data_IF_891963722816
#
_entry.id   IF_891963722816
#
_cell.length_a   1.000
_cell.length_b   1.000
_cell.length_c   1.000
_cell.angle_alpha   90.00
_cell.angle_beta   90.00
_cell.angle_gamma   90.00
#
_symmetry.space_group_name_H-M   'P 1'
#
loop_
_entity.id
_entity.type
_entity.pdbx_description
1 polymer ?
#
# COMPACT_ATOMS: atom_id res chain seq x y z
N UNK A 1 15.12 -25.72 10.99
CA UNK A 1 14.61 -23.80 11.09
C UNK A 1 14.52 -23.05 9.52
N UNK A 2 13.20 -21.75 10.19
CA UNK A 2 13.32 -21.28 8.72
C UNK A 2 14.65 -20.23 8.33
N UNK A 3 15.08 -19.98 7.17
CA UNK A 3 16.04 -18.94 6.84
C UNK A 3 15.81 -17.54 7.20
N UNK A 4 14.64 -17.09 7.96
CA UNK A 4 14.31 -15.79 8.47
C UNK A 4 14.67 -15.82 10.02
N UNK A 5 15.17 -14.44 10.82
CA UNK A 5 14.90 -14.37 11.86
C UNK A 5 13.95 -14.81 12.83
N UNK A 6 13.55 -15.38 14.10
CA UNK A 6 12.48 -15.56 14.41
C UNK A 6 11.93 -13.78 14.78
N UNK A 7 12.24 -12.92 14.96
CA UNK A 7 11.39 -11.67 15.06
C UNK A 7 11.13 -11.75 13.88
N UNK A 8 11.90 -12.05 12.58
CA UNK A 8 10.59 -11.42 11.09
C UNK A 8 9.94 -12.60 10.64
N UNK A 9 9.26 -13.56 11.59
CA UNK A 9 8.22 -14.97 11.14
C UNK A 9 7.00 -14.20 10.91
N UNK A 10 6.83 -13.16 11.39
CA UNK A 10 5.70 -12.31 11.19
C UNK A 10 5.54 -12.14 9.61
N UNK A 11 6.52 -11.84 8.67
CA UNK A 11 6.48 -11.53 7.43
C UNK A 11 5.89 -12.62 6.60
N UNK A 12 6.08 -13.86 7.19
CA UNK A 12 6.07 -15.16 6.47
C UNK A 12 4.17 -15.38 6.95
N UNK A 13 3.55 -15.33 8.35
CA UNK A 13 2.67 -15.54 8.59
C UNK A 13 1.51 -14.34 7.60
N UNK A 14 2.07 -13.15 7.64
CA UNK A 14 1.61 -12.37 6.56
C UNK A 14 1.10 -12.71 4.96
N UNK A 15 2.46 -13.47 4.70
CA UNK A 15 2.69 -13.41 3.30
C UNK A 15 1.68 -15.12 2.90
N UNK A 16 0.80 -16.31 3.78
CA UNK A 16 0.25 -17.02 3.96
C UNK A 16 -0.81 -16.55 3.97
N UNK A 17 -1.42 -15.23 5.09
CA UNK A 17 -2.55 -15.03 5.28
C UNK A 17 -2.93 -14.10 4.02
N UNK A 18 -2.33 -13.50 2.99
CA UNK A 18 -2.18 -12.53 2.31
C UNK A 18 -2.49 -13.18 0.83
N UNK A 19 -1.71 -14.15 0.67
CA UNK A 19 -1.52 -14.97 -0.72
C UNK A 19 -3.20 -15.45 -1.83
N UNK A 20 -3.95 -15.11 -1.10
CA UNK A 20 -5.68 -15.27 -1.74
C UNK A 20 -5.53 -16.70 -1.47
N UNK A 21 -4.79 -17.55 -1.15
CA UNK A 21 -4.96 -18.89 -1.30
C UNK A 21 -6.37 -19.75 -0.16
N UNK A 22 -7.22 -20.30 -1.04
CA UNK A 22 -7.87 -20.83 -0.16
C UNK A 22 -8.44 -21.63 0.67
N UNK A 23 -7.24 -22.16 0.89
CA UNK A 23 -6.53 -22.95 2.42
C UNK A 23 -5.41 -22.34 2.97
N UNK A 24 -5.66 -21.31 3.04
CA UNK A 24 -4.52 -20.22 3.63
C UNK A 24 -4.20 -20.62 5.13
N UNK A 25 -5.45 -21.18 5.88
CA UNK A 25 -5.72 -21.21 7.39
C UNK A 25 -5.21 -22.43 7.86
N UNK A 26 -5.25 -23.34 6.92
CA UNK A 26 -4.71 -25.00 6.79
C UNK A 26 -3.26 -24.62 6.99
N UNK A 27 -2.93 -24.26 5.75
CA UNK A 27 -0.96 -23.84 5.53
C UNK A 27 -0.87 -23.08 6.71
N UNK A 28 -1.52 -21.88 7.45
CA UNK A 28 -0.99 -21.13 8.37
C UNK A 28 -0.86 -22.31 9.73
N UNK A 29 -1.75 -22.50 10.28
CA UNK A 29 -1.58 -23.48 11.17
C UNK A 29 -0.89 -24.92 11.37
N UNK A 30 -0.81 -25.42 9.93
CA UNK A 30 0.43 -26.42 9.63
C UNK A 30 2.21 -26.20 9.60
N UNK A 31 2.37 -24.61 9.64
CA UNK A 31 2.98 -23.76 10.09
C UNK A 31 2.97 -23.30 11.30
N UNK A 32 2.37 -23.29 12.34
CA UNK A 32 2.46 -22.40 13.87
C UNK A 32 4.07 -22.96 14.41
N UNK A 33 4.02 -24.55 14.50
CA UNK A 33 4.61 -24.21 15.53
C UNK A 33 6.12 -24.17 15.20
N UNK A 34 6.27 -23.89 14.11
CA UNK A 34 7.65 -23.22 13.28
C UNK A 34 8.25 -21.81 13.72
N UNK A 35 6.99 -20.92 13.94
CA UNK A 35 7.12 -19.52 14.42
C UNK A 35 6.20 -19.16 15.88
N UNK A 36 6.83 -19.85 17.17
CA UNK A 36 6.24 -19.79 18.26
C UNK A 36 6.20 -18.46 18.54
N UNK A 37 7.06 -17.26 18.16
CA UNK A 37 6.55 -15.85 18.90
C UNK A 37 5.93 -15.53 18.19
N UNK A 38 5.21 -15.01 17.14
CA UNK A 38 3.99 -14.97 16.32
C UNK A 38 3.15 -15.98 16.62
N UNK A 39 2.60 -16.93 17.93
CA UNK A 39 1.25 -17.54 17.84
C UNK A 39 0.53 -16.83 18.18
N UNK A 40 0.80 -15.62 18.90
CA UNK A 40 -0.62 -15.18 19.04
C UNK A 40 -1.34 -13.94 18.03
N UNK A 41 -0.16 -13.24 16.29
CA UNK A 41 -0.93 -13.19 15.30
C UNK A 41 -1.41 -14.32 14.28
N UNK A 42 -1.00 -15.32 14.56
CA UNK A 42 -1.47 -16.68 13.63
C UNK A 42 -2.47 -17.11 14.35
N UNK A 43 -3.44 -16.53 15.58
CA UNK A 43 -4.34 -16.96 16.14
C UNK A 43 -5.08 -16.30 15.82
N UNK A 44 -5.01 -14.87 15.80
CA UNK A 44 -6.03 -13.74 15.68
C UNK A 44 -6.05 -13.58 14.07
N UNK A 45 -5.33 -14.12 13.30
CA UNK A 45 -5.64 -14.52 11.48
C UNK A 45 -6.53 -15.65 11.27
N UNK A 46 -6.53 -16.81 12.55
CA UNK A 46 -7.32 -18.09 12.23
C UNK A 46 -8.57 -17.86 12.56
N UNK A 47 -8.77 -16.72 13.70
CA UNK A 47 -9.95 -16.31 15.06
C UNK A 47 -11.02 -15.31 13.80
N UNK A 48 -10.30 -14.79 12.25
CA UNK A 48 -10.53 -13.89 11.85
C UNK A 48 -10.46 -11.98 12.79
N UNK A 49 -9.59 -12.16 13.56
CA UNK A 49 -9.41 -10.53 14.10
C UNK A 49 -8.59 -9.94 13.59
N UNK A 50 -7.98 -10.58 12.51
CA UNK A 50 -6.89 -9.87 11.85
C UNK A 50 -7.30 -10.12 10.19
N UNK A 51 -7.57 -9.11 9.63
CA UNK A 51 -8.07 -9.04 7.84
C UNK A 51 -6.70 -9.27 6.68
N UNK A 52 -7.50 -10.13 6.28
CA UNK A 52 -6.58 -10.62 5.07
C UNK A 52 -6.39 -9.39 3.49
N UNK A 53 -5.50 -9.56 2.56
CA UNK A 53 -5.45 -8.58 2.38
C UNK A 53 -6.14 -7.95 1.52
N UNK A 54 -7.30 -8.98 0.93
CA UNK A 54 -8.27 -9.02 0.24
C UNK A 54 -9.47 -8.12 0.98
N UNK A 55 -9.65 -8.50 2.59
CA UNK A 55 -10.96 -7.78 3.43
C UNK A 55 -10.33 -6.44 3.94
N UNK A 56 -9.24 -5.87 3.81
CA UNK A 56 -8.84 -4.93 4.00
C UNK A 56 -9.42 -3.58 3.03
N UNK A 57 -9.95 -3.05 3.81
CA UNK A 57 -10.95 -1.65 2.95
C UNK A 57 -10.20 -0.72 2.10
N UNK A 58 -10.11 -0.33 1.20
CA UNK A 58 -9.20 1.35 0.97
C UNK A 58 -8.93 2.10 1.64
N UNK A 59 -10.64 2.78 1.70
CA UNK A 59 -11.27 3.73 2.85
C UNK A 59 -11.77 3.19 4.32
N UNK A 60 -11.69 4.32 5.23
CA UNK A 60 -12.37 3.52 6.58
C UNK A 60 -14.10 3.72 6.15
N UNK A 61 -15.19 3.65 6.33
CA UNK A 61 -16.70 3.60 6.14
C UNK A 61 -16.44 5.08 6.96
N UNK A 62 -16.67 6.27 6.45
CA UNK A 62 -17.19 7.42 7.44
C UNK A 62 -19.00 6.23 7.47
N UNK A 63 -18.89 6.73 8.61
CA UNK A 63 -20.36 6.47 9.19
C UNK A 63 -21.16 7.53 8.81
N UNK A 64 -22.51 7.18 8.27
CA UNK A 64 -23.37 7.92 7.39
C UNK A 64 -24.17 8.53 8.37
N UNK A 65 -24.86 10.06 8.48
CA UNK A 65 -25.67 10.60 9.55
C UNK A 65 -27.04 9.01 9.81
N UNK A 66 -27.18 8.39 8.73
CA UNK A 66 -28.11 7.20 9.32
C UNK A 66 -27.65 6.41 10.13
N UNK A 67 -26.05 5.91 9.81
CA UNK A 67 -25.49 4.74 11.16
C UNK A 67 -25.54 5.19 12.19
N UNK A 68 -25.39 6.85 12.63
CA UNK A 68 -24.73 7.53 13.62
C UNK A 68 -26.59 7.11 14.39
N UNK A 69 -27.68 7.39 13.26
CA UNK A 69 -29.17 7.58 13.95
C UNK A 69 -29.46 6.05 14.07
N UNK A 70 -28.58 4.97 13.23
CA UNK A 70 -28.85 3.70 13.57
C UNK A 70 -28.21 3.12 15.37
N UNK A 71 -27.05 3.82 15.17
CA UNK A 71 -26.15 3.21 16.68
C UNK A 71 -26.93 4.12 18.19
N UNK A 72 -28.20 4.47 17.93
CA UNK A 72 -29.22 4.21 19.14
C UNK A 72 -30.28 3.55 19.46
N UNK A 73 -29.99 2.49 18.18
CA UNK A 73 -30.78 1.20 18.40
C UNK A 73 -30.38 -0.08 18.24
N UNK A 74 -28.83 0.00 17.90
CA UNK A 74 -28.68 -1.51 17.46
C UNK A 74 -27.13 -1.32 18.45
N UNK A 75 -27.32 -2.35 19.60
CA UNK A 75 -26.12 -2.84 20.06
C UNK A 75 -24.69 -3.27 18.85
N UNK A 76 -24.43 -2.69 18.17
CA UNK A 76 -23.56 -3.42 17.78
C UNK A 76 -22.17 -2.95 18.05
N UNK A 77 -21.46 -4.04 18.40
CA UNK A 77 -20.22 -4.18 18.82
C UNK A 77 -18.87 -3.72 18.72
N UNK A 78 -18.45 -3.00 19.34
CA UNK A 78 -17.80 -2.02 18.37
C UNK A 78 -16.31 -2.25 17.58
N UNK A 79 -16.83 -1.49 16.94
CA UNK A 79 -15.57 -1.12 15.64
C UNK A 79 -14.02 -1.65 15.83
N UNK A 80 -13.46 -2.22 15.88
CA UNK A 80 -12.17 -2.40 16.49
C UNK A 80 -11.37 -1.02 16.15
N UNK A 81 -10.47 -0.62 17.44
CA UNK A 81 -10.08 1.28 17.01
C UNK A 81 -9.02 0.86 16.16
N UNK A 82 -8.64 0.35 15.17
CA UNK A 82 -7.29 0.37 14.54
C UNK A 82 -7.60 -0.60 13.21
N UNK A 83 -8.71 -0.50 12.48
CA UNK A 83 -9.20 -0.82 11.51
C UNK A 83 -8.01 -0.33 10.33
N UNK A 84 -6.84 -1.42 9.81
CA UNK A 84 -5.90 -1.08 9.14
C UNK A 84 -6.99 -0.64 7.55
N UNK A 85 -6.62 0.31 6.66
CA UNK A 85 -6.77 0.85 5.75
C UNK A 85 -5.92 1.26 4.84
N UNK A 86 -5.90 1.19 3.26
CA UNK A 86 -5.04 1.37 2.45
C UNK A 86 -4.76 3.15 2.61
N UNK A 87 -5.26 3.86 3.01
CA UNK A 87 -4.97 5.59 2.79
C UNK A 87 -3.72 5.66 4.43
N UNK A 88 -4.18 5.00 5.09
CA UNK A 88 -2.81 4.88 6.42
C UNK A 88 -1.88 4.21 6.29
N UNK A 89 -1.37 3.22 4.83
CA UNK A 89 -0.42 2.06 5.48
C UNK A 89 0.10 1.89 3.66
N UNK A 90 1.21 2.80 3.92
CA UNK A 90 2.45 2.24 2.61
C UNK A 90 2.75 1.16 2.25
N UNK A 91 2.83 0.71 3.31
CA UNK A 91 3.02 -1.07 3.13
C UNK A 91 2.44 -2.26 2.65
N UNK A 92 1.06 -1.78 2.40
CA UNK A 92 -0.27 -2.51 1.85
C UNK A 92 0.22 -2.31 0.58
N UNK A 93 0.32 -1.14 0.01
CA UNK A 93 1.30 -0.80 -1.57
C UNK A 93 2.11 -1.41 -2.32
N UNK A 94 2.91 -1.48 -1.14
CA UNK A 94 4.54 -2.91 -1.53
C UNK A 94 4.03 -4.13 -1.16
N UNK A 95 2.87 -4.64 -0.22
CA UNK A 95 2.50 -5.61 -0.11
C UNK A 95 1.62 -5.93 -1.45
N UNK A 96 0.92 -5.48 -2.38
CA UNK A 96 0.76 -5.55 -3.34
C UNK A 96 1.38 -5.80 -4.62
N UNK A 97 2.05 -4.79 -4.65
CA UNK A 97 3.32 -4.80 -5.81
C UNK A 97 4.65 -6.61 -5.16
N UNK A 98 4.53 -6.52 -4.16
CA UNK A 98 5.13 -8.32 -3.97
C UNK A 98 4.82 -8.88 -3.69
N UNK A 99 3.07 -9.12 -4.03
CA UNK A 99 2.30 -10.33 -4.04
C UNK A 99 2.24 -10.30 -5.46
N UNK A 100 2.07 -9.21 -6.60
CA UNK A 100 2.22 -9.14 -7.98
C UNK A 100 3.72 -9.31 -8.48
N UNK A 101 4.22 -9.52 -7.80
CA UNK A 101 5.54 -9.93 -8.69
C UNK A 101 5.97 -11.19 -8.43
N UNK A 102 5.88 -11.71 -7.21
CA UNK A 102 5.90 -13.27 -6.72
C UNK A 102 5.17 -14.46 -7.59
N UNK A 103 3.77 -13.64 -7.78
CA UNK A 103 2.98 -14.55 -8.39
C UNK A 103 2.09 -14.61 -9.82
N UNK A 104 2.91 -13.39 -10.13
CA UNK A 104 1.78 -12.60 -11.73
C UNK A 104 0.18 -12.12 -11.52
N UNK A 105 -0.14 -12.48 -10.36
CA UNK A 105 -1.72 -12.50 -10.07
C UNK A 105 -2.26 -10.68 -10.56
N UNK A 106 -2.85 -11.17 -11.77
CA UNK A 106 -3.80 -9.64 -11.66
C UNK A 106 -4.67 -8.91 -10.59
N UNK A 107 -5.00 -9.87 -9.69
CA UNK A 107 -5.87 -9.19 -8.30
C UNK A 107 -5.01 -7.85 -7.31
N UNK A 108 -3.75 -8.11 -7.25
CA UNK A 108 -2.76 -7.28 -6.67
C UNK A 108 -3.45 -5.58 -7.17
N UNK A 109 -2.85 -5.98 -8.95
CA UNK A 109 -3.09 -4.84 -9.98
C UNK A 109 -4.02 -4.13 -9.72
N UNK A 110 -5.43 -4.81 -9.64
CA UNK A 110 -6.51 -4.07 -9.95
C UNK A 110 -6.94 -3.08 -8.68
N UNK A 111 -6.65 -4.05 -7.25
CA UNK A 111 -6.08 -2.96 -5.79
C UNK A 111 -5.98 -1.67 -6.01
N UNK A 112 -4.20 -1.60 -6.84
CA UNK A 112 -3.83 -0.26 -6.91
C UNK A 112 -4.16 0.52 -8.08
N UNK A 113 -5.16 -0.12 -9.20
CA UNK A 113 -5.85 0.22 -9.69
C UNK A 113 -7.07 1.11 -9.22
N UNK A 114 -7.83 0.67 -8.10
CA UNK A 114 -8.48 1.46 -7.38
C UNK A 114 -8.14 2.58 -6.54
N UNK A 115 -7.07 2.95 -6.15
CA UNK A 115 -6.18 3.89 -5.60
C UNK A 115 -6.22 4.77 -6.70
N UNK A 116 -6.45 4.94 -7.69
CA UNK A 116 -5.81 6.02 -8.74
C UNK A 116 -6.83 7.10 -8.64
N UNK A 117 -8.23 7.62 -8.40
CA UNK A 117 -8.72 8.41 -8.20
C UNK A 117 -8.50 9.64 -7.08
N UNK A 118 -7.30 8.67 -6.01
CA UNK A 118 -7.03 9.66 -5.15
C UNK A 118 -5.64 10.21 -5.62
N UNK A 119 -5.07 10.48 -6.59
CA UNK A 119 -4.01 10.96 -7.37
C UNK A 119 -4.43 12.71 -7.68
N UNK A 120 -6.07 12.78 -7.73
CA UNK A 120 -6.43 14.13 -7.77
C UNK A 120 -7.52 14.57 -6.29
N UNK A 121 -7.10 13.66 -5.17
CA UNK A 121 -7.83 14.56 -3.86
C UNK A 121 -7.13 15.94 -3.64
N UNK A 122 -8.42 16.72 -3.24
CA UNK A 122 -7.62 17.92 -3.11
C UNK A 122 -7.91 18.00 -1.21
N UNK A 123 -8.00 17.17 -0.23
CA UNK A 123 -8.41 17.70 0.58
C UNK A 123 -7.79 17.00 2.02
N UNK A 124 -7.20 15.32 1.32
CA UNK A 124 -6.11 14.71 2.25
C UNK A 124 -5.20 13.99 1.52
N UNK A 125 -3.92 15.10 2.68
CA UNK A 125 -2.53 14.57 2.06
C UNK A 125 -2.10 13.25 1.53
N UNK A 126 -2.50 12.24 2.66
CA UNK A 126 -2.60 10.85 2.66
C UNK A 126 -2.89 9.96 1.71
N UNK A 127 -4.23 10.38 1.14
CA UNK A 127 -4.77 9.98 -0.13
C UNK A 127 -3.99 10.06 -1.09
N UNK A 128 -3.76 11.59 -1.12
CA UNK A 128 -3.44 12.36 -2.09
C UNK A 128 -1.60 11.92 -2.88
N UNK A 129 -0.98 11.07 -1.50
CA UNK A 129 0.26 10.47 -1.40
C UNK A 129 0.04 9.31 -1.84
N UNK A 130 -0.80 8.19 -1.55
CA UNK A 130 -0.79 6.82 -1.81
C UNK A 130 -1.62 7.09 -2.85
N UNK A 131 -2.32 7.94 -3.72
CA UNK A 131 -3.10 7.58 -5.17
C UNK A 131 -1.53 8.15 -6.10
N UNK A 132 -0.78 8.97 -5.44
CA UNK A 132 -0.14 9.56 -6.33
C UNK A 132 1.50 8.49 -6.12
N UNK A 133 1.06 8.03 -5.55
CA UNK A 133 2.56 6.81 -5.64
C UNK A 133 2.16 5.43 -6.42
N UNK A 134 0.70 5.11 -6.43
CA UNK A 134 0.08 4.07 -6.81
C UNK A 134 -0.10 4.70 -8.94
N UNK A 135 -0.17 5.73 -9.23
CA UNK A 135 -0.29 6.28 -10.47
C UNK A 135 1.53 5.84 -10.75
N UNK A 136 1.91 6.72 -10.02
CA UNK A 136 3.84 7.01 -10.37
C UNK A 136 4.10 5.40 -10.25
N UNK A 137 4.21 4.51 -9.84
CA UNK A 137 4.58 3.02 -9.65
C UNK A 137 4.20 2.04 -10.74
N UNK A 138 2.71 2.26 -10.68
CA UNK A 138 2.11 1.50 -12.20
C UNK A 138 2.68 1.82 -13.39
N UNK A 139 2.68 3.12 -13.64
CA UNK A 139 3.45 3.90 -14.83
C UNK A 139 5.06 3.50 -15.15
N UNK A 140 5.28 3.44 -13.82
CA UNK A 140 6.91 3.04 -13.95
C UNK A 140 6.96 1.53 -13.90
N UNK A 141 6.49 0.65 -13.85
CA UNK A 141 6.74 -0.15 -13.81
C UNK A 141 6.26 -0.84 -14.83
N UNK A 142 5.16 -0.50 -15.57
CA UNK A 142 4.33 -0.91 -17.14
C UNK A 142 5.42 -0.41 -18.24
N UNK A 143 5.93 0.55 -17.89
CA UNK A 143 7.26 1.03 -18.37
C UNK A 143 7.94 -0.23 -19.36
N UNK A 144 8.66 -1.26 -18.42
CA UNK A 144 9.31 -2.23 -18.40
C UNK A 144 8.81 -3.66 -18.74
N UNK A 145 7.49 -3.59 -18.12
CA UNK A 145 6.32 -4.92 -18.09
C UNK A 145 5.35 -5.21 -18.95
N UNK A 146 5.48 -5.36 -20.68
CA UNK A 146 4.53 -5.57 -21.39
C UNK A 146 3.40 -6.05 -21.26
N UNK A 147 3.52 -7.21 -20.19
CA UNK A 147 2.49 -7.86 -19.40
C UNK A 147 1.63 -7.01 -18.24
N UNK A 148 2.34 -6.47 -17.77
CA UNK A 148 1.79 -5.65 -16.65
C UNK A 148 0.95 -4.07 -17.83
N UNK A 149 1.57 -3.67 -18.75
CA UNK A 149 1.04 -2.83 -19.46
C UNK A 149 -0.24 -3.36 -19.96
N UNK A 150 -0.25 -4.41 -20.85
CA UNK A 150 -1.37 -4.89 -21.13
C UNK A 150 -2.44 -5.40 -20.24
N UNK A 151 -2.47 -5.90 -19.02
CA UNK A 151 -3.32 -6.02 -17.42
C UNK A 151 -3.95 -4.30 -17.81
N UNK A 152 -3.43 -3.59 -17.34
CA UNK A 152 -3.54 -1.90 -17.79
C UNK A 152 -4.64 -1.52 -18.32
N UNK A 153 -3.95 -1.60 -19.47
CA UNK A 153 -4.91 -1.73 -21.05
C UNK A 153 -6.34 -2.66 -20.57
N UNK A 154 -6.30 -3.74 -20.86
CA UNK A 154 -7.47 -4.12 -20.48
C UNK A 154 -8.16 -4.17 -19.68
N UNK A 155 -7.47 -3.32 -18.14
CA UNK A 155 -8.59 -3.22 -17.11
C UNK A 155 -9.77 -1.13 -17.26
N UNK A 156 -8.38 -1.00 -18.33
CA UNK A 156 -9.29 0.76 -18.43
C UNK A 156 -10.42 0.45 -19.15
N UNK A 157 -10.34 -0.23 -20.16
CA UNK A 157 -12.00 -0.78 -20.85
C UNK A 157 -13.17 -0.65 -20.24
N UNK A 158 -12.43 -1.28 -18.77
CA UNK A 158 -13.94 -1.89 -18.04
C UNK A 158 -14.35 -0.71 -16.52
N UNK A 159 -13.61 -0.28 -16.33
CA UNK A 159 -13.30 0.95 -15.35
C UNK A 159 -14.30 1.80 -15.15
N UNK A 160 -14.31 2.10 -14.06
CA UNK A 160 -15.79 3.37 -14.12
C UNK A 160 -14.62 4.29 -14.24
N UNK A 161 -15.09 5.96 -14.51
CA UNK A 161 -14.96 7.17 -15.68
C UNK A 161 -13.74 7.80 -14.73
N UNK A 162 -13.91 8.12 -13.28
CA UNK A 162 -13.17 8.37 -12.24
C UNK A 162 -11.59 7.75 -12.15
N UNK A 163 -11.49 5.98 -12.03
CA UNK A 163 -10.61 5.28 -12.62
C UNK A 163 -9.66 5.39 -13.97
N UNK A 164 -11.07 5.31 -14.73
CA UNK A 164 -10.43 5.69 -16.24
C UNK A 164 -9.46 6.59 -16.21
N UNK A 165 -10.31 7.94 -16.22
CA UNK A 165 -9.36 8.99 -16.45
C UNK A 165 -7.98 8.96 -16.32
N UNK A 166 -7.70 8.81 -14.81
CA UNK A 166 -5.99 8.57 -14.29
C UNK A 166 -5.35 7.18 -15.10
N UNK A 167 -5.97 6.18 -14.95
CA UNK A 167 -5.04 5.14 -15.70
C UNK A 167 -4.77 5.25 -17.38
N UNK A 168 -5.93 6.12 -17.59
CA UNK A 168 -5.28 6.37 -19.17
C UNK A 168 -3.97 7.42 -19.08
N UNK A 169 -3.84 8.45 -18.28
CA UNK A 169 -2.68 9.20 -17.65
C UNK A 169 -1.23 8.32 -17.63
N UNK A 170 -1.66 7.45 -17.19
CA UNK A 170 -0.56 5.86 -16.25
C UNK A 170 -0.19 5.55 -17.72
N UNK A 171 -0.99 4.60 -18.32
CA UNK A 171 -1.22 3.67 -19.70
C UNK A 171 0.24 4.84 -20.80
N UNK A 172 -0.91 6.23 -20.95
CA UNK A 172 -0.13 7.32 -21.59
C UNK A 172 1.74 7.02 -21.43
N UNK A 173 1.73 7.76 -20.42
CA UNK A 173 3.36 8.10 -19.63
C UNK A 173 3.82 6.44 -19.18
N UNK A 174 3.38 5.52 -19.36
CA UNK A 174 4.44 4.07 -19.93
C UNK A 174 4.69 3.86 -21.00
N UNK A 175 3.90 4.11 -22.02
CA UNK A 175 4.27 3.62 -23.53
C UNK A 175 5.03 4.44 -24.16
N UNK A 176 4.67 6.22 -23.45
CA UNK A 176 6.07 7.09 -23.83
C UNK A 176 7.14 7.08 -22.62
N UNK A 177 7.17 6.18 -21.81
CA UNK A 177 8.64 6.60 -20.94
C UNK A 177 8.61 7.96 -20.26
N UNK A 178 7.91 8.27 -19.86
CA UNK A 178 7.42 10.03 -19.85
C UNK A 178 6.94 9.91 -17.86
N UNK A 179 7.72 9.31 -17.47
CA UNK A 179 7.19 8.65 -15.85
C UNK A 179 7.82 9.89 -15.11
N UNK A 180 8.98 10.23 -15.29
CA UNK A 180 9.83 11.33 -14.33
C UNK A 180 8.43 12.48 -14.42
N UNK A 181 7.82 13.33 -15.62
CA UNK A 181 6.50 13.89 -15.47
C UNK A 181 5.43 13.50 -14.33
N UNK A 182 5.46 12.39 -14.29
CA UNK A 182 4.27 12.10 -13.34
C UNK A 182 4.91 12.49 -12.01
N UNK A 183 6.02 11.82 -11.65
CA UNK A 183 7.09 12.41 -10.48
C UNK A 183 6.66 13.56 -9.98
N UNK A 184 7.11 14.32 -10.80
CA UNK A 184 7.14 16.25 -10.72
C UNK A 184 5.48 16.71 -10.37
N UNK A 185 4.85 16.13 -11.32
CA UNK A 185 3.57 16.35 -10.65
C UNK A 185 2.69 15.90 -9.25
N UNK A 186 3.35 15.08 -9.08
CA UNK A 186 2.69 14.19 -8.21
C UNK A 186 3.21 15.34 -6.69
N UNK A 187 4.64 15.56 -6.88
CA UNK A 187 5.41 15.89 -5.86
C UNK A 187 5.20 17.53 -5.83
N UNK A 188 4.65 18.43 -6.85
CA UNK A 188 4.31 19.48 -6.70
C UNK A 188 2.93 19.57 -5.86
N UNK A 189 1.93 18.76 -6.36
CA UNK A 189 0.48 18.41 -5.97
C UNK A 189 0.57 18.35 -4.55
N UNK A 190 1.52 17.42 -4.05
CA UNK A 190 1.55 16.90 -2.32
C UNK A 190 2.28 18.32 -1.52
N UNK A 191 3.31 18.94 -2.23
CA UNK A 191 3.52 20.44 -1.70
C UNK A 191 2.40 21.30 -1.68
N UNK A 192 1.89 21.54 -2.54
CA UNK A 192 0.87 22.16 -2.65
C UNK A 192 -0.12 22.65 -1.81
N UNK A 193 -0.96 20.98 -1.49
CA UNK A 193 -1.82 20.70 -0.79
C UNK A 193 -1.36 20.87 1.01
N UNK A 194 -0.08 20.78 1.05
CA UNK A 194 0.88 21.09 2.82
C UNK A 194 0.62 22.71 2.69
N UNK A 195 1.25 23.21 1.48
CA UNK A 195 1.00 24.22 1.83
C UNK A 195 -0.24 25.62 1.87
N UNK A 196 -0.88 24.98 0.83
CA UNK A 196 -2.22 25.73 0.49
C UNK A 196 -3.70 24.75 1.26
N UNK A 197 -3.80 23.65 2.29
CA UNK A 197 -4.56 23.27 2.40
C UNK A 197 -5.07 23.78 3.81
N UNK A 198 -6.84 23.06 3.63
CA UNK A 198 -7.65 24.04 5.07
C UNK A 198 -6.84 23.62 6.86
N UNK A 199 -7.39 24.62 7.51
CA UNK A 199 -6.56 24.72 8.55
C UNK A 199 -6.27 23.87 9.89
N UNK A 200 -7.76 22.70 9.55
CA UNK A 200 -8.04 21.98 10.21
C UNK A 200 -6.70 20.34 9.91
N UNK A 201 -6.18 20.66 8.56
CA UNK A 201 -5.12 19.94 7.68
C UNK A 201 -3.76 19.83 8.12
N UNK A 202 -3.59 21.05 8.93
CA UNK A 202 -2.11 21.52 8.99
C UNK A 202 -1.49 21.15 10.68
N UNK A 203 -2.95 20.33 11.37
CA UNK A 203 -2.71 19.45 12.65
C UNK A 203 -1.35 18.30 12.56
N UNK A 204 -0.56 18.39 12.96
CA UNK A 204 1.34 18.44 12.85
C UNK A 204 1.17 16.43 13.36
N UNK A 205 -0.17 15.89 13.79
CA UNK A 205 0.28 14.92 14.34
C UNK A 205 0.50 13.36 14.05
N UNK A 206 -0.19 13.88 12.62
CA UNK A 206 -0.14 12.65 11.22
C UNK A 206 1.06 12.74 10.57
N UNK A 207 2.18 13.74 10.84
CA UNK A 207 3.23 14.26 10.02
C UNK A 207 4.46 12.41 9.76
N UNK A 208 4.59 11.90 11.22
CA UNK A 208 5.42 10.61 10.98
C UNK A 208 5.07 9.74 9.76
N UNK A 209 3.45 9.63 9.32
CA UNK A 209 3.48 8.65 8.22
C UNK A 209 3.70 9.26 6.67
N UNK A 210 3.75 10.82 6.65
CA UNK A 210 3.95 11.72 5.53
C UNK A 210 5.47 11.84 5.66
N UNK A 211 6.44 11.14 6.41
CA UNK A 211 7.56 11.22 6.01
C UNK A 211 8.14 9.55 5.58
N UNK A 212 7.64 8.80 5.88
CA UNK A 212 7.28 7.32 5.13
C UNK A 212 7.03 7.48 3.63
N UNK A 213 5.78 8.54 3.24
CA UNK A 213 5.64 8.24 2.08
C UNK A 213 6.39 9.21 1.22
N UNK A 214 7.42 10.51 1.99
CA UNK A 214 8.17 11.38 0.98
C UNK A 214 9.24 10.78 0.94
N UNK A 215 9.71 9.88 2.38
CA UNK A 215 10.88 8.87 2.08
C UNK A 215 10.64 7.95 0.68
N UNK A 216 9.72 7.10 0.32
CA UNK A 216 8.96 6.09 -0.24
C UNK A 216 9.21 6.87 -1.60
N UNK A 217 8.80 7.78 -2.10
CA UNK A 217 8.73 8.44 -3.44
C UNK A 217 10.55 9.09 -3.19
N UNK A 218 11.15 9.32 -2.18
CA UNK A 218 12.74 10.00 -1.98
C UNK A 218 13.39 8.96 -2.62
N UNK A 219 13.37 7.26 -2.00
CA UNK A 219 13.87 6.20 -2.42
C UNK A 219 13.67 6.00 -4.12
N UNK A 220 12.32 6.00 -4.57
CA UNK A 220 12.75 5.80 -5.74
C UNK A 220 12.99 7.14 -6.60
N UNK A 221 13.27 7.98 -6.03
CA UNK A 221 14.04 8.73 -6.62
C UNK A 221 15.38 8.84 -6.89
N UNK A 222 15.90 8.04 -5.65
CA UNK A 222 17.44 7.48 -5.63
C UNK A 222 17.57 6.12 -6.71
N UNK A 223 16.71 5.59 -6.89
CA UNK A 223 16.71 4.31 -8.04
C UNK A 223 16.59 4.62 -9.08
N UNK A 224 16.26 5.79 -9.73
CA UNK A 224 16.19 6.26 -10.89
C UNK A 224 16.81 7.44 -11.21
N UNK A 225 17.84 7.82 -10.57
CA UNK A 225 19.01 8.57 -10.58
C UNK A 225 20.21 8.28 -10.63
N UNK A 226 20.37 6.42 -10.64
CA UNK A 226 21.68 5.52 -10.74
C UNK A 226 22.14 5.11 -9.24
N UNK A 227 21.63 5.49 -8.08
CA UNK A 227 22.06 5.32 -7.22
C UNK A 227 21.69 3.75 -6.51
N UNK A 228 21.66 2.70 -6.90
CA UNK A 228 21.07 1.39 -7.15
C UNK A 228 21.10 0.48 -5.70
N UNK A 229 22.37 0.96 -4.63
CA UNK A 229 22.76 1.01 -3.63
C UNK A 229 21.24 0.97 -2.38
N UNK A 230 20.87 2.55 -2.80
CA UNK A 230 20.07 2.98 -1.98
C UNK A 230 17.90 2.74 -2.64
N UNK A 231 18.33 2.43 -3.58
CA UNK A 231 17.31 2.58 -4.30
C UNK A 231 16.50 0.82 -4.15
N UNK A 232 17.06 0.06 -3.81
CA UNK A 232 16.15 -1.64 -3.68
C UNK A 232 15.70 -2.05 -2.68
N UNK A 233 16.42 -1.36 -1.23
CA UNK A 233 15.88 -1.56 -0.02
C UNK A 233 13.99 -1.03 0.01
N UNK A 234 14.11 0.26 -0.82
CA UNK A 234 12.74 1.09 -0.37
C UNK A 234 11.66 0.35 -1.57
N UNK A 235 12.24 0.19 -2.69
CA UNK A 235 11.29 -0.69 -3.82
C UNK A 235 10.63 -2.18 -2.89
N UNK A 236 11.24 -2.71 -2.25
CA UNK A 236 11.51 -4.12 -2.15
C UNK A 236 10.86 -4.77 -0.42
N UNK A 237 10.90 -3.46 0.14
CA UNK A 237 11.29 -3.54 1.89
C UNK A 237 11.56 -2.69 2.77
N UNK A 238 9.69 -2.30 2.69
CA UNK A 238 9.50 -1.77 3.64
C UNK A 238 9.49 -1.68 5.22
N UNK A 239 9.45 -3.17 5.32
CA UNK A 239 9.97 -3.76 6.75
C UNK A 239 11.04 -3.99 6.83
N UNK A 240 12.17 -4.29 6.32
CA UNK A 240 13.51 -4.76 6.63
C UNK A 240 14.58 -3.69 6.63
N UNK A 241 14.02 -2.79 5.91
CA UNK A 241 14.67 -1.07 5.96
C UNK A 241 14.78 -0.31 6.96
N UNK A 242 13.55 -0.46 7.85
CA UNK A 242 13.53 0.26 9.29
C UNK A 242 14.59 -0.85 10.60
N UNK A 243 14.35 -2.13 10.29
CA UNK A 243 15.40 -2.84 11.27
C UNK A 243 16.93 -2.88 10.12
N UNK A 244 17.29 -2.32 9.46
CA UNK A 244 18.35 -2.00 8.92
C UNK A 244 18.95 -0.77 9.17
N UNK A 245 18.22 0.13 9.03
CA UNK A 245 18.78 1.26 9.20
C UNK A 245 18.92 1.49 10.90
N UNK A 246 17.99 1.10 11.75
CA UNK A 246 18.56 0.47 13.14
C UNK A 246 19.86 0.39 13.37
N UNK A 247 20.21 -1.12 13.10
CA UNK A 247 21.04 -1.80 13.15
C UNK A 247 22.40 -0.47 12.37
N UNK A 248 22.25 0.12 11.76
CA UNK A 248 23.52 0.55 11.34
C UNK A 248 23.53 2.37 11.73
N UNK A 249 22.55 2.81 12.75
CA UNK A 249 22.62 3.68 13.14
C UNK A 249 22.83 3.39 14.44
N UNK A 250 23.02 2.63 15.11
CA UNK A 250 23.85 1.91 16.75
C UNK A 250 24.89 1.23 16.52
N UNK A 251 25.49 0.90 15.18
CA UNK A 251 26.93 1.06 14.71
C UNK A 251 27.71 2.14 14.44
N UNK A 252 27.12 3.62 15.05
CA UNK A 252 28.49 4.58 14.99
C UNK A 252 28.35 4.82 16.77
#
# INVERSE_FOLDING_TARGET
MLPVSPADHWIIVRAIAYSGHHDWQRWLGKFADRMPMRQSMIEKYLDGRLQTLDEIALEKKTATLWDKAKGYFVYEKPANPATLTFDHSPELLDTLWGYYFATGAERPIDRIVELLPWANERDNVEKLTMGSMAKFTLASNASRDPNLLSILKRASKTRAQRVKVVLNEVIDAAESVETTRLRKDALASIEELKRKGPASKRDFSNWGLVGQGALALGCIAAAATGHIELGLPCVLGGAASGAALSYWNSSQ
#
